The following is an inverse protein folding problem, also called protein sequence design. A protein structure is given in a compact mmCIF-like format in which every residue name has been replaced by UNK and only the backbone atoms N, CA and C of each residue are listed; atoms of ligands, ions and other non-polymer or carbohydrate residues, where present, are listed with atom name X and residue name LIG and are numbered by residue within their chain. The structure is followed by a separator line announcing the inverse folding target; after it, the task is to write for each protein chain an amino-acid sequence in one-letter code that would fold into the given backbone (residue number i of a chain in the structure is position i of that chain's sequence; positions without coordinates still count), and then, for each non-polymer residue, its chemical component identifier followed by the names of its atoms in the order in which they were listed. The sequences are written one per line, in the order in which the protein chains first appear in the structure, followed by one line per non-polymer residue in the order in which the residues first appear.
data_IF_411798316157
#
_entry.id   IF_411798316157
#
_cell.length_a   1.000
_cell.length_b   1.000
_cell.length_c   1.000
_cell.angle_alpha   90.00
_cell.angle_beta   90.00
_cell.angle_gamma   90.00
#
_symmetry.space_group_name_H-M   'P 1'
#
loop_
_entity.id
_entity.type
_entity.pdbx_description
1 polymer ?
#
# COMPACT_ATOMS: atom_id res chain seq x y z
N UNK A 1 42.03 30.24 -27.74
CA UNK A 1 41.59 30.37 -26.07
C UNK A 1 40.65 30.66 -25.55
N UNK A 2 39.67 29.59 -24.82
CA UNK A 2 38.61 30.11 -23.26
C UNK A 2 37.70 29.10 -23.34
N UNK A 3 37.92 28.03 -22.63
CA UNK A 3 37.36 27.20 -21.73
C UNK A 3 36.03 27.83 -20.73
N UNK A 4 35.13 28.18 -20.95
CA UNK A 4 33.72 29.13 -20.66
C UNK A 4 32.83 27.78 -19.92
N UNK A 5 33.11 27.09 -19.00
CA UNK A 5 32.65 26.15 -18.15
C UNK A 5 31.12 26.42 -17.97
N UNK A 6 29.86 26.12 -18.55
CA UNK A 6 28.31 26.76 -17.73
C UNK A 6 28.10 25.28 -17.07
N UNK A 7 28.23 25.01 -16.21
CA UNK A 7 27.11 24.40 -14.61
C UNK A 7 26.64 24.74 -14.65
N UNK A 8 25.11 24.85 -14.80
CA UNK A 8 23.72 25.10 -13.50
C UNK A 8 22.68 24.40 -13.59
N UNK A 9 22.75 23.37 -14.71
CA UNK A 9 21.56 21.89 -14.76
C UNK A 9 21.48 21.24 -13.40
N UNK A 10 22.96 20.34 -12.32
CA UNK A 10 23.45 19.73 -11.69
C UNK A 10 22.38 20.25 -10.20
N UNK A 11 22.74 21.65 -9.88
CA UNK A 11 21.51 22.41 -9.09
C UNK A 11 20.12 22.34 -8.82
N UNK A 12 19.46 22.63 -9.85
CA UNK A 12 18.36 22.07 -9.62
C UNK A 12 17.59 20.94 -9.99
N UNK A 13 17.79 19.93 -9.21
CA UNK A 13 17.78 18.95 -9.18
C UNK A 13 18.03 18.42 -7.95
N UNK A 14 18.68 19.19 -6.73
CA UNK A 14 18.42 19.06 -5.36
C UNK A 14 17.14 19.71 -4.78
N UNK A 15 16.77 20.67 -5.35
CA UNK A 15 15.43 21.51 -4.81
C UNK A 15 14.74 20.56 -4.81
N UNK A 16 14.18 20.01 -5.28
CA UNK A 16 12.77 18.98 -5.79
C UNK A 16 12.68 18.06 -4.32
N UNK A 17 13.29 17.75 -3.72
CA UNK A 17 13.13 17.12 -2.37
C UNK A 17 11.82 17.82 -1.05
N UNK A 18 10.99 17.17 -1.52
CA UNK A 18 9.92 17.24 -0.72
C UNK A 18 10.25 16.66 0.78
N UNK A 19 10.10 17.41 1.15
CA UNK A 19 10.30 17.23 3.02
C UNK A 19 9.15 16.31 3.01
N UNK A 20 9.52 15.10 3.25
CA UNK A 20 8.49 13.80 3.97
C UNK A 20 7.55 14.39 4.83
N UNK A 21 6.48 14.71 4.88
CA UNK A 21 5.38 14.41 6.25
C UNK A 21 5.38 13.04 6.62
N UNK A 22 6.18 13.00 7.68
CA UNK A 22 6.41 12.11 8.75
C UNK A 22 4.52 12.33 9.71
N UNK A 23 3.76 11.79 8.84
CA UNK A 23 2.86 11.88 9.82
C UNK A 23 2.89 10.89 11.31
N UNK A 24 2.80 11.06 12.52
CA UNK A 24 3.08 10.09 13.80
C UNK A 24 1.84 8.80 13.67
N UNK A 25 2.71 7.91 13.83
CA UNK A 25 1.99 6.26 13.65
C UNK A 25 1.25 6.28 14.76
N UNK A 26 -0.02 5.89 14.45
CA UNK A 26 -0.93 5.34 16.05
C UNK A 26 -1.54 4.37 16.07
N UNK A 27 -0.75 3.57 16.53
CA UNK A 27 -0.67 2.30 16.63
C UNK A 27 -2.55 2.06 17.10
N UNK A 28 -3.05 2.51 18.10
CA UNK A 28 -4.20 2.26 18.05
C UNK A 28 -5.10 1.96 16.77
N UNK A 29 -5.06 2.98 15.67
CA UNK A 29 -5.92 3.26 14.95
C UNK A 29 -5.82 2.25 13.98
N UNK A 30 -4.49 1.93 13.91
CA UNK A 30 -4.02 0.72 13.12
C UNK A 30 -4.69 -0.44 13.45
N UNK A 31 -4.80 -1.28 15.02
CA UNK A 31 -5.30 -2.07 15.50
C UNK A 31 -6.79 -1.92 14.85
N UNK A 32 -7.61 -0.98 15.33
CA UNK A 32 -8.73 -0.62 15.20
C UNK A 32 -9.53 -0.86 13.71
N UNK A 33 -8.15 -0.55 12.92
CA UNK A 33 -8.86 -0.67 11.16
C UNK A 33 -8.49 -2.86 10.95
N UNK A 34 -7.30 -2.75 11.26
CA UNK A 34 -7.13 -4.54 11.49
C UNK A 34 -8.02 -5.42 11.95
N UNK A 35 -8.88 -5.28 12.89
CA UNK A 35 -9.74 -5.42 13.89
C UNK A 35 -11.04 -5.60 12.80
N UNK A 36 -11.19 -4.27 12.73
CA UNK A 36 -12.23 -4.71 10.83
C UNK A 36 -12.12 -4.67 9.74
N UNK A 37 -11.10 -5.00 9.44
CA UNK A 37 -10.85 -5.61 8.08
C UNK A 37 -11.17 -7.33 8.62
N UNK A 38 -10.50 -7.50 9.65
CA UNK A 38 -10.74 -9.29 10.06
C UNK A 38 -11.90 -9.40 9.75
N UNK A 39 -13.32 -8.58 10.48
CA UNK A 39 -14.06 -9.32 11.14
C UNK A 39 -14.76 -9.25 9.48
N UNK A 40 -15.00 -8.08 8.68
CA UNK A 40 -15.64 -7.98 7.48
C UNK A 40 -14.82 -9.37 6.50
N UNK A 41 -13.43 -9.91 6.42
CA UNK A 41 -12.79 -11.03 5.77
C UNK A 41 -13.77 -11.92 6.38
N UNK A 42 -13.93 -12.38 8.05
CA UNK A 42 -14.50 -13.72 8.27
C UNK A 42 -15.80 -13.96 7.76
N UNK A 43 -16.17 -12.52 8.01
CA UNK A 43 -18.04 -12.83 7.41
C UNK A 43 -18.51 -13.05 6.08
N UNK A 44 -17.57 -12.71 5.13
CA UNK A 44 -17.61 -13.00 3.68
C UNK A 44 -17.12 -14.59 3.59
N UNK A 45 -15.88 -14.98 4.07
CA UNK A 45 -15.51 -15.77 4.11
C UNK A 45 -16.32 -16.92 4.83
N UNK A 46 -16.63 -16.82 5.88
CA UNK A 46 -18.03 -17.46 6.02
C UNK A 46 -19.49 -17.58 5.10
N UNK A 47 -19.76 -17.30 4.56
CA UNK A 47 -20.83 -16.92 3.65
C UNK A 47 -20.26 -17.72 2.14
N UNK A 48 -19.04 -17.61 2.09
CA UNK A 48 -18.84 -17.48 0.55
C UNK A 48 -18.85 -16.75 -0.36
N UNK A 49 -18.77 -15.11 0.36
CA UNK A 49 -18.85 -13.92 -0.84
C UNK A 49 -16.91 -13.92 -1.10
N UNK A 50 -17.12 -14.41 -2.02
CA UNK A 50 -15.74 -13.89 -2.46
C UNK A 50 -15.40 -12.52 -2.93
N UNK A 51 -16.44 -11.78 -3.20
CA UNK A 51 -16.09 -10.06 -3.52
C UNK A 51 -15.81 -9.93 -1.62
N UNK A 52 -16.41 -10.18 -1.28
CA UNK A 52 -16.43 -8.63 -0.13
C UNK A 52 -15.28 -9.63 1.18
N UNK A 53 -14.83 -10.84 0.73
CA UNK A 53 -13.74 -11.37 1.86
C UNK A 53 -12.17 -10.78 0.87
N UNK A 54 -11.91 -10.74 -0.56
CA UNK A 54 -10.96 -10.37 -1.32
C UNK A 54 -11.26 -8.69 -1.57
N UNK A 55 -11.66 -7.82 -1.07
CA UNK A 55 -12.13 -6.68 -1.27
C UNK A 55 -11.16 -5.97 0.46
N UNK A 56 -10.91 -6.80 0.65
CA UNK A 56 -9.33 -6.91 2.50
C UNK A 56 -8.00 -6.66 1.58
N UNK A 57 -7.92 -7.17 0.65
CA UNK A 57 -6.64 -7.30 -0.01
C UNK A 57 -6.65 -6.13 -1.16
N UNK A 58 -5.29 -5.67 -1.28
CA UNK A 58 -4.77 -5.09 -2.60
C UNK A 58 -4.83 -5.73 -4.15
N UNK A 59 -4.73 -5.67 -4.74
CA UNK A 59 -4.45 -6.04 -6.21
C UNK A 59 -3.90 -7.19 -6.42
N UNK A 60 -2.93 -6.82 -5.66
CA UNK A 60 -1.19 -8.20 -5.40
C UNK A 60 -1.71 -8.74 -4.21
N UNK A 61 -2.21 -8.53 -3.41
CA UNK A 61 -2.32 -9.60 -2.10
C UNK A 61 -3.10 -10.22 -2.52
N UNK A 62 -2.65 -12.25 -1.98
CA UNK A 62 -3.74 -13.03 -2.74
C UNK A 62 -3.75 -14.03 -1.23
N UNK A 63 -4.97 -14.54 -1.44
CA UNK A 63 -5.25 -16.10 -0.36
C UNK A 63 -5.12 -17.38 -1.06
N UNK A 64 -4.11 -17.98 -0.15
CA UNK A 64 -4.04 -19.11 -1.63
C UNK A 64 -4.38 -20.26 -0.43
N UNK A 65 -5.45 -20.95 -0.28
CA UNK A 65 -6.10 -21.99 0.71
C UNK A 65 -5.31 -23.53 -0.14
N UNK A 66 -5.11 -24.53 1.20
CA UNK A 66 -4.82 -25.60 0.52
C UNK A 66 -5.47 -26.57 -0.21
N UNK A 67 -5.74 -26.84 -1.67
CA UNK A 67 -6.25 -27.18 -2.39
C UNK A 67 -7.24 -26.30 -3.22
N UNK A 68 -6.81 -25.29 -2.71
CA UNK A 68 -8.40 -24.60 -3.68
C UNK A 68 -7.71 -23.70 -4.31
N UNK A 69 -8.37 -22.62 -5.42
CA UNK A 69 -7.86 -21.80 -6.89
C UNK A 69 -7.49 -20.53 -5.75
N UNK A 70 -6.01 -19.63 -5.78
CA UNK A 70 -5.62 -18.31 -5.59
C UNK A 70 -6.82 -17.43 -5.49
N UNK A 71 -7.34 -16.97 -4.65
CA UNK A 71 -8.33 -15.34 -4.57
C UNK A 71 -7.08 -14.13 -4.69
N UNK A 72 -7.22 -13.25 -5.07
CA UNK A 72 -6.62 -12.24 -5.56
C UNK A 72 -7.54 -10.72 -5.01
N UNK A 73 -7.44 -9.70 -4.75
CA UNK A 73 -7.73 -8.67 -4.10
C UNK A 73 -8.59 -7.97 -5.61
N UNK A 74 -9.45 -7.28 -5.52
CA UNK A 74 -9.95 -6.36 -6.64
C UNK A 74 -9.33 -5.25 -6.83
#
# INVERSE_FOLDING_TARGET
MKKMINIPFSVLLFLACKKEVSTPYDLTKAKAAITESNKTFGYGFAKGDVNLFTSKYTKVGCIIPIGAPKFCGS
#
